data_IF_610839489857
#
_entry.id   IF_610839489857
#
_cell.length_a   1.000
_cell.length_b   1.000
_cell.length_c   1.000
_cell.angle_alpha   90.00
_cell.angle_beta   90.00
_cell.angle_gamma   90.00
#
_symmetry.space_group_name_H-M   'P 1'
#
loop_
_entity.id
_entity.type
_entity.pdbx_description
1 polymer ?
#
# COMPACT_ATOMS: atom_id res chain seq x y z
N UNK A 1 0.20 9.06 13.72
CA UNK A 1 -0.75 8.46 12.74
C UNK A 1 -1.04 8.87 11.58
N UNK A 2 -0.45 8.60 10.34
CA UNK A 2 -1.73 9.22 9.23
C UNK A 2 -2.85 8.73 9.28
N UNK A 3 -3.70 9.54 9.87
CA UNK A 3 -5.29 9.33 9.37
C UNK A 3 -5.07 9.32 8.18
N UNK A 4 -5.99 8.87 7.31
CA UNK A 4 -7.01 9.40 6.25
C UNK A 4 -7.27 10.63 5.97
N UNK A 5 -6.57 10.94 4.91
CA UNK A 5 -7.16 12.83 4.77
C UNK A 5 -8.36 12.64 4.05
N UNK A 6 -9.53 13.48 4.55
CA UNK A 6 -11.04 13.48 4.10
C UNK A 6 -11.10 14.86 3.62
N UNK A 7 -11.31 14.94 2.38
CA UNK A 7 -11.43 16.34 1.61
C UNK A 7 -13.37 16.54 1.96
N UNK A 8 -13.38 18.17 2.65
CA UNK A 8 -14.71 18.30 2.93
C UNK A 8 -14.31 20.03 2.66
N UNK A 9 -14.59 20.71 1.48
CA UNK A 9 -15.05 21.53 1.15
C UNK A 9 -16.50 22.44 1.71
N UNK A 10 -16.63 23.40 3.34
CA UNK A 10 -17.23 24.10 3.54
C UNK A 10 -16.70 24.76 4.58
N UNK A 11 -16.28 25.97 4.58
CA UNK A 11 -15.66 27.16 5.87
C UNK A 11 -16.73 28.48 5.43
N UNK A 12 -17.50 28.28 6.53
CA UNK A 12 -17.59 30.11 7.17
C UNK A 12 -16.22 30.35 7.91
N UNK A 13 -15.34 31.95 7.45
CA UNK A 13 -14.79 32.25 7.68
C UNK A 13 -14.58 32.63 10.23
N UNK A 14 -13.73 32.01 11.02
CA UNK A 14 -13.56 33.09 11.70
C UNK A 14 -12.68 34.00 11.54
N UNK A 15 -13.07 35.25 12.23
CA UNK A 15 -12.74 36.71 12.23
C UNK A 15 -11.14 36.73 12.68
N UNK A 16 -10.24 37.28 11.68
CA UNK A 16 -8.88 37.34 12.09
C UNK A 16 -8.09 37.99 13.18
N UNK A 17 -7.06 37.36 13.91
CA UNK A 17 -6.16 38.79 14.07
C UNK A 17 -4.87 38.19 13.80
N UNK A 18 -4.17 38.99 13.34
CA UNK A 18 -2.59 39.19 13.31
C UNK A 18 -1.50 38.29 13.92
N UNK A 19 -0.86 37.40 13.80
CA UNK A 19 0.68 37.05 14.80
C UNK A 19 1.50 37.22 14.26
N UNK A 20 2.73 37.81 15.10
CA UNK A 20 4.12 38.44 14.71
C UNK A 20 4.92 37.01 14.10
N UNK A 21 6.27 36.97 13.44
CA UNK A 21 7.16 36.39 12.57
C UNK A 21 7.78 35.51 13.88
N UNK A 22 7.59 34.83 13.63
CA UNK A 22 8.55 33.80 14.96
C UNK A 22 7.67 32.78 15.84
N UNK A 23 6.34 32.59 15.66
CA UNK A 23 5.60 32.07 16.09
C UNK A 23 5.23 30.45 15.93
N UNK A 24 5.28 29.64 16.67
CA UNK A 24 4.67 28.32 17.23
C UNK A 24 2.82 28.30 16.86
N UNK A 25 2.60 27.74 15.74
CA UNK A 25 1.34 27.65 16.11
C UNK A 25 0.57 25.92 16.59
N UNK A 26 -0.25 26.90 18.05
CA UNK A 26 -0.43 25.08 18.54
C UNK A 26 -2.29 25.18 17.86
N UNK A 27 -2.63 24.18 17.14
CA UNK A 27 -3.91 23.68 16.44
C UNK A 27 -4.05 23.23 17.50
N UNK A 28 -5.22 23.38 17.98
CA UNK A 28 -6.04 22.49 19.47
C UNK A 28 -7.19 21.68 18.80
N UNK A 29 -7.11 20.36 18.63
CA UNK A 29 -8.02 19.47 18.34
C UNK A 29 -7.62 18.20 19.66
N UNK A 30 -8.88 18.39 20.46
CA UNK A 30 -9.12 17.53 21.58
C UNK A 30 -9.23 18.56 22.96
N UNK A 31 -9.92 17.89 24.00
CA UNK A 31 -10.37 18.82 24.80
C UNK A 31 -9.00 18.49 25.95
N UNK A 32 -7.79 17.50 25.91
CA UNK A 32 -6.94 17.50 26.54
C UNK A 32 -5.42 17.62 26.01
N UNK A 33 -5.55 17.42 24.84
CA UNK A 33 -3.88 17.31 23.96
C UNK A 33 -3.95 18.48 22.65
N UNK A 34 -2.79 18.96 22.88
CA UNK A 34 -2.40 20.10 22.29
C UNK A 34 -1.32 19.37 21.42
N UNK A 35 -1.56 20.10 19.50
CA UNK A 35 -0.32 19.73 18.99
C UNK A 35 0.30 20.68 18.46
N UNK A 36 1.70 20.71 18.67
CA UNK A 36 2.50 22.07 17.83
C UNK A 36 3.36 21.04 17.13
N UNK A 37 3.34 22.13 16.10
CA UNK A 37 4.37 22.11 14.42
C UNK A 37 5.18 23.05 14.60
N UNK A 38 6.17 22.81 14.64
CA UNK A 38 7.56 23.64 14.35
C UNK A 38 7.43 23.99 12.69
N UNK A 39 7.11 25.06 12.19
CA UNK A 39 7.45 25.68 11.11
C UNK A 39 8.39 26.68 10.93
N UNK A 40 9.66 26.67 10.60
CA UNK A 40 10.47 27.83 9.63
C UNK A 40 10.04 28.42 8.54
N UNK A 41 9.13 29.22 9.03
CA UNK A 41 8.52 30.65 7.89
C UNK A 41 9.41 30.84 6.93
N UNK A 42 9.11 30.69 5.95
CA UNK A 42 9.64 32.12 4.61
C UNK A 42 8.84 33.18 4.81
N UNK A 43 9.54 34.44 4.91
CA UNK A 43 8.48 35.63 4.72
C UNK A 43 8.01 35.91 3.68
N UNK A 44 7.86 35.71 2.99
CA UNK A 44 7.37 35.70 1.32
C UNK A 44 6.11 35.35 1.10
N UNK A 45 5.32 34.62 1.69
CA UNK A 45 3.88 33.95 1.16
C UNK A 45 2.73 33.98 2.43
N UNK A 46 2.05 34.39 2.02
CA UNK A 46 0.96 34.12 2.79
C UNK A 46 -0.18 33.24 2.21
N UNK A 47 0.44 31.83 3.17
CA UNK A 47 -0.82 31.00 2.59
C UNK A 47 -2.26 30.82 4.10
N UNK A 48 -3.54 31.21 3.56
CA UNK A 48 -4.59 30.68 4.32
C UNK A 48 -4.53 29.71 5.11
N UNK A 49 -4.50 29.53 6.22
CA UNK A 49 -4.75 28.42 6.53
C UNK A 49 -6.39 27.19 6.27
N UNK A 50 -5.78 26.64 5.32
CA UNK A 50 -6.83 25.29 5.24
C UNK A 50 -6.85 24.71 5.86
N UNK A 51 -8.35 23.88 6.95
CA UNK A 51 -8.56 22.73 7.68
C UNK A 51 -8.63 21.83 6.92
N UNK A 52 -7.54 20.84 6.66
CA UNK A 52 -7.50 19.76 5.46
C UNK A 52 -7.99 18.42 6.31
N UNK A 53 -7.79 18.25 7.11
CA UNK A 53 -8.49 17.16 8.10
C UNK A 53 -8.77 17.87 9.71
N UNK A 54 -9.06 16.80 10.28
CA UNK A 54 -9.72 16.42 11.80
C UNK A 54 -9.42 15.68 12.10
N UNK A 55 -8.44 15.39 12.87
CA UNK A 55 -7.48 14.51 14.26
C UNK A 55 -7.85 14.82 15.25
N UNK A 56 -8.17 13.61 16.11
CA UNK A 56 -8.13 13.91 18.10
C UNK A 56 -7.04 12.57 18.11
N UNK A 57 -5.92 13.44 18.71
CA UNK A 57 -4.70 13.25 18.72
C UNK A 57 -4.81 12.62 20.69
N UNK A 58 -4.81 11.28 20.92
CA UNK A 58 -4.84 10.36 21.97
C UNK A 58 -3.69 9.99 22.96
N UNK A 59 -2.37 10.60 22.00
CA UNK A 59 -0.81 10.09 23.17
C UNK A 59 -0.18 10.99 22.45
N UNK A 60 0.45 11.05 24.04
CA UNK A 60 1.36 12.00 24.09
C UNK A 60 2.97 11.07 23.03
N UNK A 61 3.39 12.36 22.42
CA UNK A 61 4.69 11.37 21.47
C UNK A 61 4.89 12.37 20.53
N UNK A 62 6.05 11.94 19.97
CA UNK A 62 6.90 13.17 18.65
C UNK A 62 6.16 12.03 18.16
N UNK A 63 5.77 12.52 16.78
CA UNK A 63 5.06 11.91 15.43
C UNK A 63 6.21 12.85 13.98
N UNK A 64 6.04 11.95 13.36
CA UNK A 64 6.29 12.46 12.20
C UNK A 64 4.76 12.59 10.80
N UNK A 65 5.23 13.54 10.25
CA UNK A 65 4.21 14.01 9.06
C UNK A 65 4.93 13.44 7.96
N UNK A 66 5.04 13.08 7.08
CA UNK A 66 5.78 12.78 5.82
C UNK A 66 4.65 12.70 4.07
N UNK A 67 5.61 13.00 3.25
CA UNK A 67 4.40 12.49 1.76
C UNK A 67 5.11 11.47 1.49
N UNK A 68 4.02 10.36 1.26
CA UNK A 68 4.29 9.18 0.76
C UNK A 68 4.76 8.77 -0.89
N UNK A 69 4.90 9.97 -1.11
CA UNK A 69 5.86 9.65 -2.73
C UNK A 69 7.09 9.70 -2.55
N UNK A 70 7.88 8.93 -2.78
CA UNK A 70 9.18 8.59 -2.56
C UNK A 70 10.58 9.34 -3.01
N UNK A 71 10.04 10.23 -4.02
CA UNK A 71 11.06 11.29 -4.58
C UNK A 71 10.77 12.27 -3.74
N UNK A 72 9.28 12.54 -3.25
CA UNK A 72 9.54 13.95 -1.98
C UNK A 72 9.62 13.19 -0.90
N UNK A 73 9.55 12.11 -0.51
CA UNK A 73 10.00 11.64 0.76
C UNK A 73 11.76 11.69 0.96
N UNK A 74 12.37 11.02 -0.20
CA UNK A 74 13.71 11.77 -0.39
C UNK A 74 14.33 13.00 -0.18
N UNK A 75 13.68 13.79 -1.04
CA UNK A 75 14.01 15.18 -0.76
C UNK A 75 13.57 15.79 0.20
N UNK A 76 13.20 15.19 0.92
CA UNK A 76 12.78 15.92 2.80
C UNK A 76 11.97 16.44 2.88
N UNK A 77 10.73 16.01 2.11
CA UNK A 77 9.32 16.41 2.33
C UNK A 77 8.34 15.00 3.80
N UNK A 78 9.41 15.89 4.77
CA UNK A 78 8.99 15.13 6.07
C UNK A 78 9.11 16.34 7.28
N UNK A 79 8.57 16.19 8.17
CA UNK A 79 8.17 17.17 9.25
C UNK A 79 8.01 16.54 10.73
N UNK A 80 8.50 17.11 11.76
CA UNK A 80 7.69 16.32 13.25
C UNK A 80 6.74 17.52 13.51
N UNK A 81 5.45 16.72 14.38
CA UNK A 81 4.54 17.24 15.23
C UNK A 81 4.87 16.68 16.61
N UNK A 82 4.59 18.04 17.79
CA UNK A 82 4.75 17.01 18.86
C UNK A 82 3.11 17.14 19.87
N UNK A 83 2.68 16.20 20.36
CA UNK A 83 1.57 16.12 20.67
C UNK A 83 1.54 16.31 22.43
N UNK A 84 1.73 17.08 22.82
CA UNK A 84 1.63 17.40 24.68
C UNK A 84 -0.03 17.69 25.30
N UNK A 85 0.51 17.13 26.54
CA UNK A 85 -0.54 17.56 27.46
C UNK A 85 -1.31 19.04 27.59
N UNK A 86 -2.24 19.36 27.40
CA UNK A 86 -2.88 20.68 27.41
C UNK A 86 -2.59 21.00 29.18
N UNK A 87 -2.00 22.20 29.28
CA UNK A 87 -2.39 22.65 30.77
C UNK A 87 -3.28 23.73 30.49
N UNK A 88 -4.59 23.70 31.00
CA UNK A 88 -5.37 25.10 30.97
C UNK A 88 -5.35 25.38 32.43
N UNK A 89 -4.93 26.67 32.37
CA UNK A 89 -4.59 28.01 33.90
C UNK A 89 -6.23 27.24 34.09
N UNK A 90 -6.79 26.78 35.33
CA UNK A 90 -8.08 27.21 36.07
C UNK A 90 -8.96 26.33 36.00
N UNK A 91 -8.58 25.21 35.15
CA UNK A 91 -9.75 24.03 35.44
C UNK A 91 -9.24 23.20 36.16
N UNK A 92 -9.95 22.72 37.37
CA UNK A 92 -9.36 21.45 38.75
C UNK A 92 -9.78 20.12 37.39
N UNK A 93 -8.75 19.56 37.32
CA UNK A 93 -8.48 18.21 36.20
C UNK A 93 -9.77 16.97 37.32
N UNK A 94 -11.02 17.28 36.96
CA UNK A 94 -12.17 16.22 37.86
C UNK A 94 -12.64 15.43 36.64
N UNK A 95 -11.67 15.06 35.87
CA UNK A 95 -12.06 14.01 34.65
C UNK A 95 -10.91 13.35 34.34
N UNK A 96 -10.46 12.23 35.61
CA UNK A 96 -9.32 11.18 35.18
C UNK A 96 -10.09 10.39 33.94
N UNK A 97 -9.57 11.08 32.04
CA UNK A 97 -10.39 10.04 31.27
C UNK A 97 -8.83 9.46 31.30
N UNK A 98 -8.48 8.38 32.57
CA UNK A 98 -7.66 7.54 31.72
C UNK A 98 -8.28 7.25 30.65
N UNK A 99 -7.22 7.16 29.50
CA UNK A 99 -7.55 6.55 28.30
C UNK A 99 -8.11 4.96 28.86
N UNK A 100 -9.38 4.63 29.61
CA UNK A 100 -9.26 3.08 29.71
C UNK A 100 -8.92 2.04 28.62
N UNK A 101 -7.42 1.17 28.82
CA UNK A 101 -6.86 0.53 28.30
C UNK A 101 -8.13 -0.69 28.30
N UNK A 102 -8.25 -0.54 27.11
CA UNK A 102 -9.50 -1.37 27.21
C UNK A 102 -9.14 -2.99 26.50
N UNK A 103 -9.06 -4.04 27.62
CA UNK A 103 -8.83 -5.26 27.25
C UNK A 103 -9.04 -5.55 25.82
N UNK A 104 -8.33 -6.05 24.94
CA UNK A 104 -8.62 -6.04 23.73
C UNK A 104 -9.48 -7.61 23.53
N UNK A 105 -10.64 -7.10 23.17
CA UNK A 105 -12.01 -8.29 23.17
C UNK A 105 -11.35 -10.03 22.54
N UNK A 106 -10.34 -9.91 21.74
CA UNK A 106 -9.72 -10.87 20.98
C UNK A 106 -8.27 -10.53 20.24
N UNK A 107 -7.15 -11.33 20.83
CA UNK A 107 -5.88 -11.54 20.36
C UNK A 107 -5.90 -11.98 18.96
N UNK A 108 -5.25 -11.37 17.91
CA UNK A 108 -4.91 -12.64 16.73
C UNK A 108 -3.22 -12.68 16.27
N UNK A 109 -3.06 -13.85 16.43
CA UNK A 109 -1.87 -14.29 15.54
C UNK A 109 -1.26 -14.38 14.72
N UNK A 110 -0.06 -13.96 14.00
CA UNK A 110 0.21 -13.77 13.10
C UNK A 110 1.36 -13.99 12.80
N UNK A 111 2.20 -15.11 12.15
CA UNK A 111 3.75 -15.51 12.04
C UNK A 111 4.23 -15.06 10.41
N UNK A 112 5.09 -14.21 10.34
CA UNK A 112 5.16 -13.69 9.14
C UNK A 112 6.79 -13.52 9.42
N UNK A 113 7.58 -13.92 8.27
CA UNK A 113 8.94 -13.81 7.76
C UNK A 113 9.04 -12.49 6.64
N UNK A 114 10.21 -11.99 6.27
CA UNK A 114 10.61 -11.27 4.97
C UNK A 114 11.98 -12.00 4.53
N UNK A 115 11.82 -12.98 3.44
CA UNK A 115 12.64 -13.49 2.59
C UNK A 115 12.89 -13.36 1.45
N UNK A 116 14.39 -13.44 0.98
CA UNK A 116 14.44 -13.37 -0.22
C UNK A 116 14.18 -14.59 -1.39
N UNK A 117 13.56 -14.07 -2.28
CA UNK A 117 13.27 -15.34 -3.73
C UNK A 117 13.77 -14.40 -4.51
N UNK A 118 13.85 -15.44 -5.60
CA UNK A 118 13.78 -15.03 -7.31
C UNK A 118 12.73 -14.66 -7.71
N UNK A 119 12.41 -13.38 -7.87
CA UNK A 119 10.40 -12.68 -8.69
C UNK A 119 10.67 -12.60 -10.17
N UNK A 120 9.95 -13.52 -10.86
CA UNK A 120 9.92 -13.28 -11.83
C UNK A 120 8.50 -12.32 -12.59
N UNK A 121 8.02 -11.44 -13.15
CA UNK A 121 7.63 -10.51 -13.55
C UNK A 121 6.61 -10.53 -14.71
N UNK A 122 7.18 -11.82 -15.66
CA UNK A 122 6.24 -11.99 -16.70
C UNK A 122 6.83 -13.13 -17.33
N UNK A 123 6.38 -14.66 -16.29
CA UNK A 123 6.96 -15.83 -16.14
C UNK A 123 6.63 -16.24 -17.75
N UNK A 124 5.13 -15.75 -18.18
CA UNK A 124 4.57 -16.14 -19.91
C UNK A 124 4.57 -14.56 -20.47
N UNK A 125 5.31 -14.89 -21.82
CA UNK A 125 4.59 -13.60 -22.66
C UNK A 125 3.67 -13.75 -23.95
N UNK A 126 3.28 -14.81 -23.71
CA UNK A 126 2.17 -15.25 -24.55
C UNK A 126 0.84 -14.45 -24.69
N UNK A 127 0.57 -13.89 -24.08
CA UNK A 127 -0.50 -12.47 -23.66
C UNK A 127 -0.18 -11.60 -23.96
N UNK A 128 1.14 -11.17 -23.82
CA UNK A 128 1.75 -9.77 -24.27
C UNK A 128 1.72 -9.94 -25.65
N UNK A 129 2.34 -11.04 -26.42
CA UNK A 129 2.90 -11.10 -28.01
C UNK A 129 1.06 -11.07 -28.64
N UNK A 130 0.38 -12.09 -28.16
CA UNK A 130 -1.32 -12.14 -28.46
C UNK A 130 -1.51 -10.43 -28.55
N UNK A 131 -1.79 -9.66 -27.80
CA UNK A 131 -2.61 -8.14 -27.41
C UNK A 131 -1.75 -7.42 -28.58
N UNK A 132 0.07 -7.64 -28.80
CA UNK A 132 0.51 -6.79 -29.58
C UNK A 132 0.60 -7.17 -31.08
N UNK A 133 -0.20 -8.58 -31.17
CA UNK A 133 -0.01 -9.17 -32.35
C UNK A 133 1.83 -9.41 -33.09
N UNK A 134 2.44 -9.26 -31.89
CA UNK A 134 3.53 -9.56 -32.74
C UNK A 134 4.54 -11.01 -32.07
N UNK A 135 5.54 -11.73 -32.95
CA UNK A 135 5.86 -12.85 -32.65
C UNK A 135 7.26 -12.97 -32.04
N UNK A 136 8.08 -14.23 -31.09
CA UNK A 136 9.25 -14.39 -30.79
C UNK A 136 10.17 -14.10 -31.81
N UNK A 137 9.82 -14.56 -33.48
CA UNK A 137 10.97 -14.02 -34.13
C UNK A 137 10.86 -13.03 -35.16
N UNK A 138 10.21 -11.94 -34.52
CA UNK A 138 9.81 -10.20 -35.18
C UNK A 138 10.76 -9.53 -34.48
N UNK A 139 12.25 -9.96 -33.79
CA UNK A 139 12.81 -9.63 -33.11
C UNK A 139 14.08 -8.36 -34.49
N UNK A 140 13.36 -8.69 -35.61
CA UNK A 140 14.27 -7.50 -36.64
C UNK A 140 13.43 -5.92 -36.27
N UNK A 141 14.81 -5.31 -35.89
CA UNK A 141 14.45 -4.12 -34.96
C UNK A 141 13.31 -2.71 -36.07
N UNK A 142 13.11 -3.46 -37.39
CA UNK A 142 12.33 -3.00 -38.32
C UNK A 142 10.43 -3.13 -37.76
N UNK A 143 9.96 -4.40 -37.53
CA UNK A 143 8.66 -4.49 -37.15
C UNK A 143 8.81 -4.50 -35.57
N UNK A 144 7.33 -3.64 -35.22
CA UNK A 144 7.54 -2.89 -34.07
C UNK A 144 7.44 -3.79 -33.04
N UNK A 145 8.74 -4.01 -32.11
CA UNK A 145 8.48 -4.42 -31.20
C UNK A 145 6.92 -4.79 -29.86
N UNK A 146 6.77 -5.23 -29.45
CA UNK A 146 6.27 -5.96 -28.40
C UNK A 146 7.57 -4.15 -26.99
N UNK A 147 6.23 -3.33 -27.07
CA UNK A 147 5.89 -1.95 -26.04
C UNK A 147 6.85 -2.69 -24.85
N UNK A 148 6.47 -4.12 -24.36
CA UNK A 148 7.09 -4.55 -23.07
C UNK A 148 8.48 -5.18 -23.17
N UNK A 149 9.05 -4.97 -24.41
CA UNK A 149 10.46 -5.80 -24.45
C UNK A 149 11.50 -5.04 -23.75
N UNK A 150 11.29 -3.66 -23.51
CA UNK A 150 12.00 -2.89 -23.15
C UNK A 150 12.35 -3.30 -21.61
N UNK A 151 10.73 -3.53 -21.10
CA UNK A 151 11.09 -4.31 -19.91
C UNK A 151 11.65 -6.13 -19.22
N UNK A 152 10.85 -6.51 -19.92
CA UNK A 152 10.94 -8.15 -19.96
C UNK A 152 12.47 -8.59 -20.78
N UNK A 153 12.95 -8.12 -21.71
CA UNK A 153 13.45 -8.83 -22.53
C UNK A 153 15.11 -8.45 -21.97
N UNK A 154 15.36 -9.90 -21.92
CA UNK A 154 17.07 -9.89 -21.30
C UNK A 154 18.12 -9.76 -22.65
N UNK A 155 18.82 -8.38 -22.20
CA UNK A 155 20.01 -8.12 -23.28
C UNK A 155 21.13 -8.00 -22.37
N UNK A 156 22.66 -7.24 -23.07
CA UNK A 156 24.04 -6.88 -22.51
C UNK A 156 23.52 -5.97 -21.77
N UNK A 157 22.64 -5.09 -21.37
CA UNK A 157 22.38 -3.86 -20.39
C UNK A 157 20.96 -4.41 -20.39
N UNK A 158 19.99 -5.02 -20.60
CA UNK A 158 19.00 -5.12 -18.97
C UNK A 158 19.02 -6.69 -19.12
N UNK A 159 18.43 -6.33 -17.53
CA UNK A 159 18.00 -7.53 -16.96
C UNK A 159 17.29 -8.94 -17.12
N UNK A 160 16.26 -8.24 -17.44
CA UNK A 160 14.87 -8.64 -18.12
C UNK A 160 13.73 -8.61 -16.95
N UNK A 161 13.06 -10.15 -16.95
CA UNK A 161 12.00 -9.99 -15.90
C UNK A 161 12.37 -10.86 -14.61
N UNK A 162 13.37 -11.17 -14.12
CA UNK A 162 13.24 -12.17 -13.45
C UNK A 162 14.58 -11.33 -12.58
N UNK A 163 13.96 -10.86 -11.13
CA UNK A 163 14.93 -10.18 -10.42
C UNK A 163 14.92 -11.04 -8.38
N UNK A 164 16.39 -11.26 -7.78
CA UNK A 164 16.23 -11.40 -6.68
C UNK A 164 15.22 -10.14 -5.88
N UNK A 165 14.72 -10.22 -5.02
CA UNK A 165 13.70 -9.41 -4.40
C UNK A 165 13.57 -10.24 -2.97
N UNK A 166 13.11 -9.38 -1.89
CA UNK A 166 12.60 -9.92 -0.74
C UNK A 166 11.10 -9.48 -0.50
N UNK A 167 10.01 -10.63 0.54
CA UNK A 167 9.09 -10.45 0.87
C UNK A 167 8.53 -11.28 1.85
N UNK A 168 6.86 -10.52 2.14
CA UNK A 168 6.69 -10.73 3.65
C UNK A 168 5.91 -12.28 3.01
N UNK A 169 6.22 -13.67 3.75
CA UNK A 169 5.58 -14.70 3.58
C UNK A 169 5.01 -15.23 5.01
N UNK A 170 3.88 -15.52 5.47
CA UNK A 170 2.92 -16.37 6.59
C UNK A 170 3.66 -17.73 6.90
N UNK A 171 3.63 -18.14 7.97
CA UNK A 171 4.18 -19.16 8.70
C UNK A 171 2.75 -19.92 9.43
N UNK A 172 2.70 -21.33 9.68
CA UNK A 172 1.74 -21.51 10.48
C UNK A 172 2.01 -21.42 12.05
N UNK A 173 3.54 -21.38 12.48
CA UNK A 173 3.87 -21.09 13.79
C UNK A 173 5.21 -20.81 14.19
N UNK A 174 5.57 -19.89 15.33
CA UNK A 174 6.74 -19.57 15.88
C UNK A 174 7.63 -20.80 15.20
N UNK A 175 8.16 -22.14 14.41
CA UNK A 175 9.13 -22.27 14.56
C UNK A 175 9.50 -21.99 12.84
N UNK A 176 8.67 -21.57 12.49
CA UNK A 176 8.99 -21.38 11.07
C UNK A 176 9.30 -21.67 9.72
N UNK A 177 9.47 -22.73 10.31
CA UNK A 177 9.37 -24.12 9.68
C UNK A 177 8.54 -24.67 8.27
N UNK A 178 7.32 -24.23 8.79
CA UNK A 178 6.39 -24.68 7.54
C UNK A 178 5.41 -23.43 6.56
N UNK A 179 5.63 -22.55 5.84
CA UNK A 179 5.28 -21.75 5.55
C UNK A 179 3.52 -21.93 4.68
N UNK A 180 3.12 -21.04 5.31
CA UNK A 180 1.00 -20.98 5.02
C UNK A 180 0.70 -21.51 3.53
N UNK A 181 0.98 -22.20 3.00
CA UNK A 181 0.19 -22.47 1.46
C UNK A 181 -1.13 -21.44 1.53
N UNK A 182 -0.46 -20.54 0.35
CA UNK A 182 -1.53 -19.54 -0.43
C UNK A 182 -2.48 -20.33 -1.07
N UNK A 183 -3.93 -20.26 -0.61
CA UNK A 183 -5.06 -20.62 -1.08
C UNK A 183 -5.26 -20.11 -2.25
N UNK A 184 -6.51 -20.59 -3.36
CA UNK A 184 -6.68 -20.22 -4.39
C UNK A 184 -6.95 -18.95 -4.95
N UNK A 185 -7.86 -18.41 -3.74
CA UNK A 185 -8.47 -17.12 -3.58
C UNK A 185 -7.44 -16.13 -3.34
N UNK A 186 -6.16 -16.55 -2.88
CA UNK A 186 -4.82 -15.57 -2.37
C UNK A 186 -3.73 -15.48 -3.14
N UNK A 187 -3.65 -16.49 -4.87
CA UNK A 187 -3.12 -16.62 -5.71
C UNK A 187 -3.06 -14.78 -6.39
N UNK A 188 -3.66 -14.23 -6.57
CA UNK A 188 -3.95 -13.00 -6.78
C UNK A 188 -2.83 -12.38 -5.75
N UNK A 189 -2.48 -12.26 -4.68
CA UNK A 189 -1.70 -11.21 -4.23
C UNK A 189 0.30 -11.21 -4.67
N UNK A 190 0.26 -12.00 -5.35
CA UNK A 190 1.78 -11.78 -5.90
C UNK A 190 2.67 -11.69 -5.15
N UNK A 191 3.51 -10.79 -5.31
CA UNK A 191 4.82 -10.33 -4.23
C UNK A 191 3.97 -10.01 -3.23
N UNK A 192 3.47 -8.98 -2.80
CA UNK A 192 2.59 -8.66 -1.58
C UNK A 192 2.15 -9.80 -0.46
N UNK A 193 2.98 -9.24 0.90
CA UNK A 193 2.39 -10.57 1.99
C UNK A 193 1.07 -10.76 1.69
N UNK A 194 0.67 -11.83 3.28
CA UNK A 194 -0.32 -11.94 3.22
C UNK A 194 -1.50 -11.10 4.24
N UNK A 195 -2.97 -10.63 3.38
CA UNK A 195 -3.66 -9.81 4.17
C UNK A 195 -3.67 -10.19 5.64
N UNK A 196 -3.38 -9.10 6.40
CA UNK A 196 -3.69 -9.16 7.33
C UNK A 196 -4.92 -8.43 8.08
N UNK A 197 -6.10 -9.19 8.62
CA UNK A 197 -7.38 -9.21 9.40
C UNK A 197 -7.31 -8.76 10.47
N UNK A 198 -8.60 -7.55 10.81
CA UNK A 198 -8.66 -7.84 12.74
C UNK A 198 -9.85 -6.81 12.70
N UNK A 199 -10.83 -7.14 13.60
CA UNK A 199 -11.96 -5.93 13.73
C UNK A 199 -11.51 -5.05 14.85
N UNK A 200 -12.39 -4.04 14.68
CA UNK A 200 -11.98 -2.95 15.66
C UNK A 200 -12.62 -3.93 17.21
N UNK A 201 -11.35 -2.96 18.00
CA UNK A 201 -11.10 -3.75 19.57
C UNK A 201 -10.05 -5.09 19.76
N UNK A 202 -10.17 -5.70 18.73
CA UNK A 202 -9.00 -6.57 18.69
C UNK A 202 -7.87 -5.95 18.93
N UNK A 203 -6.47 -7.18 19.01
CA UNK A 203 -5.47 -7.17 19.05
C UNK A 203 -4.41 -8.01 17.97
N UNK A 204 -3.88 -7.41 17.25
CA UNK A 204 -3.07 -8.21 16.54
C UNK A 204 -1.72 -8.39 16.96
N UNK A 205 -1.40 -9.42 16.97
CA UNK A 205 0.46 -9.78 17.73
C UNK A 205 0.64 -10.45 16.63
N UNK A 206 1.84 -10.23 15.92
CA UNK A 206 2.97 -10.17 14.77
C UNK A 206 4.44 -11.28 15.44
N UNK A 207 4.58 -12.17 15.35
CA UNK A 207 5.52 -12.77 15.57
C UNK A 207 6.70 -12.61 14.12
N UNK A 208 7.56 -11.14 14.04
CA UNK A 208 8.42 -11.60 12.84
C UNK A 208 9.61 -11.70 12.75
N UNK A 209 10.19 -12.75 11.97
CA UNK A 209 11.07 -13.58 11.80
C UNK A 209 12.30 -12.66 10.67
N UNK A 210 13.35 -12.02 10.65
CA UNK A 210 13.97 -11.54 9.56
C UNK A 210 14.87 -12.96 8.92
N UNK A 211 14.36 -13.43 7.54
CA UNK A 211 15.39 -14.64 7.12
C UNK A 211 16.36 -13.98 5.93
N UNK A 212 15.90 -12.48 5.19
CA UNK A 212 17.14 -12.00 4.52
C UNK A 212 18.04 -11.90 5.06
N UNK A 213 19.12 -10.72 4.54
CA UNK A 213 20.35 -10.99 4.49
C UNK A 213 20.88 -9.39 5.21
N UNK A 214 19.39 -8.56 5.63
CA UNK A 214 19.54 -7.24 5.79
C UNK A 214 18.65 -6.89 6.87
N UNK A 215 18.94 -5.85 7.88
CA UNK A 215 17.59 -5.52 8.44
C UNK A 215 16.73 -4.93 7.91
N UNK A 216 15.91 -5.47 8.62
CA UNK A 216 14.29 -4.86 7.72
C UNK A 216 12.94 -4.92 9.47
N UNK A 217 12.07 -4.06 9.46
CA UNK A 217 11.18 -4.10 10.10
C UNK A 217 9.85 -4.22 9.53
N UNK A 218 8.56 -4.65 10.00
CA UNK A 218 7.28 -4.08 9.90
C UNK A 218 6.45 -3.53 10.60
N UNK A 219 5.70 -2.49 10.00
CA UNK A 219 4.80 -1.24 10.37
C UNK A 219 3.31 -1.39 9.54
N UNK A 220 2.40 -0.73 10.34
CA UNK A 220 0.94 -0.04 9.02
C UNK A 220 0.94 0.90 9.10
N UNK A 221 -0.21 1.48 8.42
CA UNK A 221 -0.80 2.66 8.58
C UNK A 221 -2.20 2.31 9.24
N UNK A 222 -2.49 3.54 9.66
CA UNK A 222 -4.11 3.49 10.27
C UNK A 222 -4.26 2.86 11.74
N UNK A 223 -2.61 1.83 11.91
CA UNK A 223 -2.85 1.29 13.94
C UNK A 223 -2.23 1.83 14.96
N UNK A 224 -2.16 1.38 15.74
CA UNK A 224 -1.17 1.91 16.99
C UNK A 224 -0.54 0.51 17.34
N UNK A 225 0.92 0.42 16.64
CA UNK A 225 1.69 -0.42 16.74
C UNK A 225 2.85 -0.16 17.67
N UNK A 226 2.98 -1.14 18.59
CA UNK A 226 3.83 -0.96 19.67
C UNK A 226 5.30 -1.81 18.88
N UNK A 227 6.16 -1.70 19.22
CA UNK A 227 7.50 -1.55 18.66
C UNK A 227 7.67 -1.62 17.41
N UNK A 228 7.00 -0.85 16.32
CA UNK A 228 6.79 -0.25 15.08
C UNK A 228 8.13 0.20 15.01
N UNK A 229 9.11 0.27 13.69
CA UNK A 229 10.41 1.19 12.88
C UNK A 229 11.17 0.40 13.81
N UNK A 230 10.89 -0.87 15.18
CA UNK A 230 12.32 -1.65 15.12
C UNK A 230 13.05 -2.66 14.01
N UNK A 231 14.35 -2.03 13.88
CA UNK A 231 14.67 -2.90 12.88
C UNK A 231 15.30 -4.16 13.32
N UNK A 232 14.68 -5.07 12.34
CA UNK A 232 15.24 -6.75 13.41
C UNK A 232 15.99 -6.99 12.02
N UNK A 233 17.39 -7.68 13.00
CA UNK A 233 18.68 -8.18 12.50
C UNK A 233 18.14 -9.33 11.52
N UNK A 234 19.58 -9.93 11.21
CA UNK A 234 18.89 -11.07 10.18
C UNK A 234 19.03 -12.21 11.16
N UNK A 235 18.33 -13.21 10.98
CA UNK A 235 18.36 -14.24 11.54
C UNK A 235 16.83 -14.22 13.10
N UNK A 236 17.24 -13.16 13.65
CA UNK A 236 16.39 -12.68 14.79
C UNK A 236 14.96 -12.67 14.30
N UNK A 237 14.19 -12.83 15.70
CA UNK A 237 12.42 -12.64 15.94
C UNK A 237 12.59 -11.73 16.74
N UNK A 238 10.83 -10.87 16.12
CA UNK A 238 10.36 -9.96 17.26
C UNK A 238 9.66 -10.16 17.47
N UNK A 239 8.30 -10.08 18.41
CA UNK A 239 7.04 -10.29 18.62
C UNK A 239 6.39 -8.64 18.65
N UNK A 240 5.38 -8.16 17.70
CA UNK A 240 5.29 -6.78 17.89
C UNK A 240 3.38 -7.28 17.83
N UNK A 241 3.10 -6.09 18.56
CA UNK A 241 1.38 -5.76 19.45
C UNK A 241 0.63 -4.84 18.39
N UNK A 242 0.03 -4.62 17.48
CA UNK A 242 -0.87 -3.89 16.43
C UNK A 242 -2.60 -3.49 17.50
N UNK A 243 -2.92 -2.55 18.12
CA UNK A 243 -3.95 -2.56 18.90
C UNK A 243 -4.90 -2.00 17.57
N UNK A 244 -5.95 -2.40 17.96
CA UNK A 244 -6.90 -1.96 16.87
C UNK A 244 -7.72 -1.06 17.63
N UNK A 245 -7.97 0.15 17.77
CA UNK A 245 -8.78 1.14 17.97
C UNK A 245 -9.70 1.44 17.21
N UNK A 246 -11.05 2.11 17.48
CA UNK A 246 -11.80 2.51 17.27
C UNK A 246 -11.48 3.41 16.07
N UNK A 247 -10.70 4.42 16.81
CA UNK A 247 -9.97 5.49 15.45
C UNK A 247 -9.41 4.59 13.76
N UNK A 248 -8.54 3.61 14.36
CA UNK A 248 -8.34 2.12 13.40
C UNK A 248 -9.25 2.36 12.42
N UNK A 249 -10.51 1.93 12.46
CA UNK A 249 -11.30 1.10 11.91
C UNK A 249 -12.47 1.78 10.69
N UNK A 250 -13.29 1.58 10.06
CA UNK A 250 -14.49 2.16 9.49
C UNK A 250 -14.89 3.53 10.14
N UNK A 251 -15.15 4.28 9.66
CA UNK A 251 -16.03 5.45 9.94
C UNK A 251 -17.42 5.24 9.69
N UNK A 252 -18.76 5.96 10.11
CA UNK A 252 -19.95 5.38 10.10
C UNK A 252 -20.35 5.69 8.78
N UNK A 253 -19.31 6.02 7.67
CA UNK A 253 -20.03 6.67 6.49
C UNK A 253 -19.29 5.31 5.47
N UNK A 254 -17.84 4.71 5.91
CA UNK A 254 -17.13 4.21 5.36
C UNK A 254 -17.81 2.22 5.26
N UNK A 255 -17.66 1.29 4.13
CA UNK A 255 -17.60 0.12 4.14
C UNK A 255 -17.23 -0.48 5.45
N UNK A 256 -18.02 -2.04 5.54
CA UNK A 256 -17.33 -2.70 6.79
C UNK A 256 -16.36 -3.53 7.02
N UNK A 257 -15.09 -3.21 5.97
CA UNK A 257 -13.75 -3.27 6.41
C UNK A 257 -13.25 -1.71 5.33
N UNK A 258 -11.86 -1.47 5.43
CA UNK A 258 -11.13 -1.01 4.67
C UNK A 258 -9.92 -1.43 5.14
N UNK A 259 -8.98 -1.20 3.83
CA UNK A 259 -8.08 -1.65 3.72
C UNK A 259 -6.99 -0.42 4.20
N UNK A 260 -5.85 -0.84 4.79
CA UNK A 260 -4.38 -0.08 5.18
C UNK A 260 -2.88 -0.77 4.37
N UNK A 261 -1.85 -0.36 4.27
CA UNK A 261 -0.73 -1.02 3.62
C UNK A 261 0.43 -1.30 5.17
N UNK A 262 0.58 -2.27 4.84
CA UNK A 262 1.82 -2.75 5.89
C UNK A 262 3.19 -3.25 5.35
N UNK A 263 4.26 -2.42 5.61
CA UNK A 263 5.46 -2.23 5.30
C UNK A 263 6.24 -2.54 5.90
N UNK A 264 8.27 -2.48 5.48
CA UNK A 264 9.06 -2.12 6.37
C UNK A 264 9.51 -0.45 6.15
N UNK A 265 9.88 -0.61 7.41
CA UNK A 265 10.32 1.37 7.66
C UNK A 265 11.55 1.27 7.86
N UNK A 266 12.28 0.63 7.61
CA UNK A 266 13.98 0.85 7.84
C UNK A 266 14.80 1.98 6.64
N UNK A 267 14.09 1.54 5.85
CA UNK A 267 14.42 2.44 4.85
C UNK A 267 13.46 2.38 3.94
N UNK A 268 11.99 3.18 4.22
CA UNK A 268 11.11 3.38 3.32
C UNK A 268 11.17 3.12 1.83
N UNK A 269 11.72 3.75 0.58
CA UNK A 269 12.14 3.51 0.02
C UNK A 269 13.14 2.32 -0.36
N UNK A 270 13.71 1.86 -0.30
CA UNK A 270 14.80 0.72 -0.79
C UNK A 270 13.97 -0.51 -0.64
N UNK A 271 13.47 -0.94 1.01
CA UNK A 271 12.58 -1.94 1.49
C UNK A 271 11.23 -1.44 0.76
N UNK A 272 10.90 -1.15 0.30
CA UNK A 272 9.43 -0.88 -0.22
C UNK A 272 9.38 -1.33 -1.93
N UNK A 273 10.17 -0.54 -2.81
CA UNK A 273 10.88 -1.29 -3.81
C UNK A 273 11.55 -2.47 -4.14
N UNK A 274 12.38 -2.97 -3.21
CA UNK A 274 12.77 -4.45 -2.81
C UNK A 274 11.82 -5.85 -2.69
N UNK A 275 10.65 -5.29 -2.37
CA UNK A 275 9.00 -5.84 -2.27
C UNK A 275 8.67 -5.97 -1.26
N UNK A 276 8.82 -5.22 0.10
CA UNK A 276 8.60 -5.48 1.72
C UNK A 276 7.07 -4.67 1.73
N UNK A 277 6.21 -5.17 1.21
CA UNK A 277 4.89 -4.77 1.02
C UNK A 277 3.44 -5.64 1.61
N UNK A 278 2.14 -5.01 1.71
CA UNK A 278 1.30 -6.25 2.26
C UNK A 278 -0.01 -5.26 2.61
N UNK A 279 -1.32 -6.02 2.43
CA UNK A 279 -1.95 -5.00 3.06
C UNK A 279 -2.88 -5.80 4.71
N UNK A 280 -3.06 -4.97 5.42
CA UNK A 280 -4.06 -4.64 6.40
C UNK A 280 -5.39 -4.73 5.78
N UNK A 281 -6.28 -5.03 6.37
CA UNK A 281 -7.88 -4.97 6.47
C UNK A 281 -8.68 -4.80 7.95
N UNK A 282 -9.39 -3.76 8.47
CA UNK A 282 -9.28 -3.23 9.60
C UNK A 282 -11.61 -3.45 9.33
N UNK A 283 -11.73 -4.42 10.03
CA UNK A 283 -13.56 -4.56 9.69
C UNK A 283 -14.17 -4.17 11.14
N UNK A 284 -15.43 -3.55 10.71
CA UNK A 284 -16.73 -3.26 11.99
C UNK A 284 -16.41 -5.11 13.02
N UNK A 285 -16.88 -4.54 14.27
CA UNK A 285 -17.39 -5.90 14.95
C UNK A 285 -18.16 -6.45 14.20
N UNK A 286 -18.34 -8.13 14.28
CA UNK A 286 -18.56 -9.10 14.10
C UNK A 286 -18.58 -9.28 12.42
N UNK A 287 -17.92 -8.73 11.69
CA UNK A 287 -17.84 -8.64 10.13
C UNK A 287 -17.35 -10.12 10.26
N UNK A 288 -15.89 -10.58 10.11
CA UNK A 288 -15.08 -11.41 10.20
C UNK A 288 -16.01 -12.65 11.38
N UNK A 289 -15.89 -14.19 10.22
CA UNK A 289 -16.11 -15.41 11.10
C UNK A 289 -15.76 -16.73 9.97
N UNK A 290 -16.29 -17.74 10.43
CA UNK A 290 -15.74 -18.64 9.68
C UNK A 290 -14.88 -19.41 10.05
N UNK A 291 -14.26 -18.88 10.75
CA UNK A 291 -12.69 -19.58 11.34
C UNK A 291 -12.21 -18.96 12.55
N UNK A 292 -10.89 -19.16 13.02
CA UNK A 292 -10.17 -19.01 14.35
C UNK A 292 -9.05 -18.02 13.68
N UNK A 293 -8.37 -16.97 14.64
CA UNK A 293 -7.30 -16.28 14.40
C UNK A 293 -7.21 -15.51 13.16
N UNK A 294 -6.20 -15.93 12.29
CA UNK A 294 -5.76 -15.48 10.70
C UNK A 294 -7.38 -16.08 9.53
N UNK A 295 -7.28 -17.31 9.73
CA UNK A 295 -8.22 -18.06 8.84
C UNK A 295 -9.67 -16.99 8.70
N UNK A 296 -10.18 -16.19 9.68
CA UNK A 296 -11.43 -16.03 9.86
C UNK A 296 -11.76 -14.76 8.32
N UNK A 297 -13.00 -14.97 7.27
CA UNK A 297 -13.49 -14.46 6.75
C UNK A 297 -14.66 -13.76 6.98
N UNK A 298 -14.50 -12.81 5.46
CA UNK A 298 -15.66 -11.93 5.90
C UNK A 298 -17.05 -12.70 5.41
N UNK A 299 -18.09 -12.31 6.37
CA UNK A 299 -19.16 -13.06 6.04
C UNK A 299 -20.28 -11.79 5.42
N UNK A 300 -19.98 -10.83 5.01
CA UNK A 300 -20.68 -9.49 4.11
C UNK A 300 -20.36 -9.76 2.46
N UNK A 301 -19.15 -10.44 2.40
CA UNK A 301 -18.99 -10.51 0.77
C UNK A 301 -18.25 -12.05 0.37
N UNK A 302 -18.88 -12.45 -0.78
CA UNK A 302 -17.74 -14.42 -1.24
C UNK A 302 -16.34 -13.77 -1.82
N UNK A 303 -16.33 -12.97 -1.76
CA UNK A 303 -14.61 -12.92 -2.40
C UNK A 303 -13.78 -11.23 -2.23
N UNK A 304 -12.77 -11.37 -1.53
CA UNK A 304 -11.73 -10.38 -1.25
C UNK A 304 -10.41 -10.43 -2.09
N UNK A 305 -10.23 -9.32 -3.02
CA UNK A 305 -9.26 -8.94 -3.49
C UNK A 305 -8.37 -7.93 -3.22
N UNK A 306 -6.98 -8.01 -2.82
CA UNK A 306 -6.07 -6.88 -3.14
C UNK A 306 -5.31 -6.81 -4.42
N UNK A 307 -4.86 -5.28 -4.42
CA UNK A 307 -4.32 -4.95 -5.98
C UNK A 307 -3.48 -3.84 -5.49
N UNK A 308 -2.47 -3.84 -5.39
CA UNK A 308 -1.57 -2.68 -5.49
C UNK A 308 -1.30 -2.43 -6.95
N UNK A 309 -0.82 -1.14 -7.02
CA UNK A 309 -0.69 -0.17 -8.20
C UNK A 309 0.44 0.13 -8.39
N UNK A 310 1.43 -0.28 -8.71
CA UNK A 310 2.84 0.76 -8.64
C UNK A 310 4.22 -0.05 -9.43
N UNK A 311 4.72 1.04 -9.94
CA UNK A 311 5.92 1.25 -10.54
C UNK A 311 7.07 0.93 -9.45
N UNK A 312 7.14 -0.41 -9.94
CA UNK A 312 8.58 -1.23 -9.29
C UNK A 312 10.32 -0.76 -9.89
N UNK A 313 10.43 0.57 -8.63
CA UNK A 313 11.92 0.68 -9.49
C UNK A 313 13.10 0.01 -9.22
N UNK A 314 13.53 -1.48 -9.99
CA UNK A 314 14.43 -1.85 -9.20
C UNK A 314 15.70 -1.18 -9.35
N UNK A 315 16.21 0.02 -9.79
CA UNK A 315 17.28 0.69 -9.48
C UNK A 315 17.48 1.32 -8.09
N UNK A 316 15.81 1.40 -7.19
CA UNK A 316 15.96 1.70 -5.86
C UNK A 316 16.26 0.59 -5.05
N UNK A 317 16.14 -0.82 -5.77
CA UNK A 317 16.38 -2.13 -4.86
C UNK A 317 17.65 -1.97 -3.84
N UNK A 318 17.91 -3.04 -3.39
CA UNK A 318 18.66 -3.48 -2.36
C UNK A 318 19.67 -4.62 -2.67
N UNK A 319 18.93 -5.54 -4.16
CA UNK A 319 19.77 -6.41 -4.98
C UNK A 319 19.96 -5.69 -6.30
N UNK A 320 19.95 -4.69 -6.77
CA UNK A 320 20.07 -4.22 -7.57
C UNK A 320 21.79 -4.74 -8.29
N UNK A 321 22.66 -4.35 -7.50
CA UNK A 321 24.19 -5.17 -7.51
C UNK A 321 24.02 -6.60 -7.50
N UNK A 322 23.14 -7.61 -6.98
CA UNK A 322 23.17 -8.92 -7.07
C UNK A 322 22.43 -9.86 -8.62
N UNK A 323 21.47 -8.58 -8.62
CA UNK A 323 20.71 -8.33 -10.01
C UNK A 323 22.04 -8.53 -11.18
N UNK A 324 22.62 -7.38 -11.30
CA UNK A 324 23.45 -6.67 -12.57
C UNK A 324 24.75 -7.79 -12.21
N UNK A 325 25.34 -8.61 -11.50
CA UNK A 325 26.00 -9.67 -11.28
C UNK A 325 25.12 -11.14 -11.71
N UNK A 326 24.10 -11.39 -11.26
CA UNK A 326 23.39 -12.80 -11.73
C UNK A 326 23.22 -12.92 -12.97
N UNK A 327 22.42 -11.55 -13.29
CA UNK A 327 21.55 -11.70 -15.00
C UNK A 327 22.76 -11.31 -16.05
N UNK A 328 23.33 -10.16 -15.52
CA UNK A 328 24.43 -9.78 -16.66
C UNK A 328 25.58 -10.27 -16.62
N UNK A 329 26.14 -10.77 -15.83
CA UNK A 329 27.45 -11.73 -15.92
C UNK A 329 28.61 -10.78 -15.76
N UNK A 330 28.52 -9.24 -15.27
CA UNK A 330 29.42 -8.32 -15.11
C UNK A 330 29.38 -7.71 -14.01
N UNK A 331 30.51 -7.60 -13.52
CA UNK A 331 30.95 -6.83 -12.55
C UNK A 331 29.90 -5.43 -11.89
N UNK A 332 28.71 -5.40 -10.76
CA UNK A 332 28.28 -4.33 -10.58
C UNK A 332 28.98 -3.15 -10.37
N UNK A 333 30.75 -3.23 -9.93
CA UNK A 333 31.31 -1.91 -9.35
C UNK A 333 32.10 -1.35 -10.54
N UNK A 334 31.82 -2.10 -12.12
CA UNK A 334 32.08 -1.81 -13.21
C UNK A 334 31.17 -1.38 -14.06
N UNK A 335 30.03 -1.68 -13.80
CA UNK A 335 28.79 -1.49 -14.48
C UNK A 335 28.21 -0.39 -14.25
N UNK A 336 27.97 0.86 -15.85
CA UNK A 336 27.31 2.02 -15.72
C UNK A 336 26.05 1.85 -16.54
N UNK A 337 25.01 1.66 -15.62
CA UNK A 337 23.51 1.88 -16.40
C UNK A 337 23.61 3.26 -17.33
N UNK A 338 22.75 3.27 -18.56
CA UNK A 338 22.15 4.43 -18.84
C UNK A 338 21.08 4.12 -19.02
N UNK A 339 20.37 5.32 -19.45
CA UNK A 339 19.11 5.92 -19.04
C UNK A 339 17.76 4.38 -20.24
N UNK A 340 18.81 3.61 -20.65
CA UNK A 340 17.71 2.79 -21.28
C UNK A 340 17.76 1.58 -20.14
N UNK A 341 18.70 1.49 -19.58
CA UNK A 341 18.97 0.50 -18.34
C UNK A 341 18.07 0.89 -17.50
N UNK A 342 18.34 2.26 -16.90
CA UNK A 342 17.38 2.56 -16.03
C UNK A 342 15.65 2.55 -16.35
N UNK A 343 15.12 2.18 -17.38
CA UNK A 343 13.97 2.35 -18.03
C UNK A 343 13.65 1.11 -17.90
N UNK A 344 14.67 0.00 -18.04
CA UNK A 344 13.93 -1.60 -18.02
C UNK A 344 13.72 -1.93 -16.89
N UNK A 345 14.42 -1.26 -15.70
CA UNK A 345 13.91 -1.81 -14.83
C UNK A 345 12.79 -1.04 -14.00
N UNK A 346 11.94 -0.22 -14.79
CA UNK A 346 10.66 0.47 -14.22
C UNK A 346 9.53 -0.71 -14.49
N UNK A 347 9.60 -1.55 -13.23
CA UNK A 347 8.37 -2.79 -13.59
C UNK A 347 6.88 -2.00 -12.97
N UNK A 348 6.50 -1.85 -14.40
CA UNK A 348 5.18 -1.47 -14.33
C UNK A 348 3.70 -2.55 -14.06
N UNK A 349 4.04 -2.70 -12.89
CA UNK A 349 2.95 -4.13 -12.35
C UNK A 349 1.98 -3.92 -11.79
N UNK A 350 0.71 -4.45 -11.41
CA UNK A 350 -0.24 -5.00 -10.88
C UNK A 350 0.55 -6.45 -9.18
N UNK A 351 0.41 -5.77 -8.87
CA UNK A 351 1.07 -7.04 -7.46
C UNK A 351 2.21 -7.67 -7.82
N UNK A 352 2.97 -7.04 -8.78
CA UNK A 352 4.31 -7.38 -9.34
C UNK A 352 4.48 -7.99 -10.25
N UNK A 353 3.23 -8.22 -11.23
CA UNK A 353 3.20 -9.09 -12.32
C UNK A 353 2.39 -7.96 -13.52
N UNK A 354 2.91 -8.42 -14.57
CA UNK A 354 3.37 -7.84 -15.84
C UNK A 354 2.46 -8.09 -17.19
N UNK A 355 1.97 -7.50 -17.73
CA UNK A 355 1.43 -8.27 -19.37
C UNK A 355 0.32 -9.58 -19.06
N UNK A 356 -0.69 -9.33 -18.78
CA UNK A 356 -1.79 -10.60 -18.07
C UNK A 356 -1.36 -11.95 -17.23
N UNK A 357 0.12 -12.38 -16.31
CA UNK A 357 0.50 -12.63 -15.64
C UNK A 357 0.10 -12.42 -14.12
N UNK A 358 -0.89 -11.90 -13.66
CA UNK A 358 -1.45 -11.79 -12.47
C UNK A 358 -2.96 -12.61 -12.75
N UNK A 359 -2.49 -13.45 -12.09
CA UNK A 359 -3.20 -14.86 -12.26
C UNK A 359 -4.49 -14.81 -10.65
N UNK A 360 -5.72 -15.74 -10.60
CA UNK A 360 -6.76 -15.94 -9.34
C UNK A 360 -7.61 -14.55 -9.44
N UNK A 361 -7.86 -13.95 -10.06
CA UNK A 361 -8.80 -12.77 -9.87
C UNK A 361 -10.10 -12.95 -10.93
N UNK A 362 -10.43 -14.35 -10.02
CA UNK A 362 -12.00 -15.11 -10.34
C UNK A 362 -12.97 -15.30 -9.35
N UNK A 363 -14.46 -14.34 -10.04
CA UNK A 363 -15.38 -14.50 -9.04
C UNK A 363 -16.66 -15.25 -10.33
N UNK A 364 -17.94 -15.07 -9.61
CA UNK A 364 -19.30 -15.88 -10.57
C UNK A 364 -20.04 -15.06 -10.29
N UNK A 365 -21.09 -15.37 -11.03
CA UNK A 365 -22.04 -13.97 -11.19
C UNK A 365 -22.72 -13.61 -10.21
N UNK A 366 -23.06 -12.28 -9.92
CA UNK A 366 -23.61 -12.32 -8.55
C UNK A 366 -23.22 -11.80 -7.62
N UNK A 367 -22.18 -12.55 -7.27
CA UNK A 367 -21.33 -12.61 -6.02
C UNK A 367 -20.76 -10.92 -6.08
N UNK A 368 -20.97 -10.76 -4.71
CA UNK A 368 -20.60 -9.53 -3.99
C UNK A 368 -18.73 -9.83 -3.86
N UNK A 369 -18.25 -9.13 -4.19
CA UNK A 369 -16.45 -8.81 -4.22
C UNK A 369 -16.39 -7.56 -4.03
N UNK A 370 -15.51 -7.60 -2.85
CA UNK A 370 -14.47 -6.60 -2.46
C UNK A 370 -12.77 -6.40 -2.92
N UNK A 371 -13.03 -5.25 -3.56
CA UNK A 371 -11.35 -4.33 -4.20
C UNK A 371 -10.84 -3.96 -3.01
N UNK A 372 -9.64 -4.22 -2.45
CA UNK A 372 -8.85 -3.16 -1.93
C UNK A 372 -7.82 -2.75 -2.66
N UNK A 373 -8.40 -1.47 -2.95
CA UNK A 373 -6.85 -0.85 -3.93
C UNK A 373 -5.99 -0.33 -3.05
N UNK A 374 -5.14 -0.72 -3.61
CA UNK A 374 -3.73 0.39 -2.90
C UNK A 374 -3.08 1.20 -4.13
N UNK A 375 -2.25 1.84 -3.93
CA UNK A 375 -1.32 3.17 -4.65
C UNK A 375 -0.46 3.50 -3.99
N UNK A 376 0.82 2.74 -4.34
CA UNK A 376 2.21 3.47 -3.80
C UNK A 376 3.24 3.74 -4.63
N UNK A 377 4.66 4.37 -4.54
CA UNK A 377 5.32 4.43 -5.60
C UNK A 377 5.69 6.18 -4.98
N UNK A 378 6.40 6.55 -6.95
CA UNK A 378 6.66 8.08 -7.11
C UNK A 378 5.88 8.82 -7.45
N UNK A 379 6.45 9.96 -7.51
CA UNK A 379 5.61 11.13 -8.67
C UNK A 379 5.06 10.31 -9.42
N UNK A 380 5.13 9.41 -10.29
CA UNK A 380 4.90 8.62 -11.83
C UNK A 380 3.62 8.03 -11.48
N UNK A 381 3.64 7.54 -10.02
CA UNK A 381 2.49 6.42 -9.70
C UNK A 381 1.46 6.81 -9.59
N UNK A 382 0.36 7.85 -10.57
CA UNK A 382 -0.63 7.95 -10.73
C UNK A 382 -1.56 7.32 -11.75
N UNK A 383 -2.12 6.50 -11.18
CA UNK A 383 -2.66 5.32 -11.60
C UNK A 383 -4.69 5.16 -12.06
N UNK A 384 -4.84 4.68 -12.65
CA UNK A 384 -6.28 5.22 -13.26
C UNK A 384 -6.78 3.50 -12.95
N UNK A 385 -7.09 2.78 -12.14
CA UNK A 385 -7.95 1.66 -12.25
C UNK A 385 -8.81 1.77 -13.09
N UNK A 386 -9.23 0.96 -14.10
CA UNK A 386 -10.51 0.65 -15.02
C UNK A 386 -11.00 -1.11 -14.90
N UNK A 387 -12.43 -1.09 -14.17
CA UNK A 387 -12.69 -2.33 -14.83
C UNK A 387 -13.62 -2.87 -15.66
N UNK A 388 -12.91 -3.44 -16.60
CA UNK A 388 -13.65 -3.74 -17.88
C UNK A 388 -15.18 -4.40 -17.53
N UNK A 389 -16.07 -3.81 -17.98
CA UNK A 389 -17.35 -4.30 -18.32
C UNK A 389 -17.77 -4.48 -17.00
N UNK A 390 -17.56 -4.28 -16.21
CA UNK A 390 -18.01 -3.77 -14.54
C UNK A 390 -18.11 -2.63 -14.12
N UNK A 391 -18.78 -2.17 -13.07
CA UNK A 391 -19.10 -1.02 -12.34
C UNK A 391 -18.88 -1.46 -10.54
N UNK A 392 -18.36 -0.75 -10.28
CA UNK A 392 -17.92 -0.72 -8.82
C UNK A 392 -18.88 0.19 -7.97
N UNK A 393 -19.10 0.04 -6.29
CA UNK A 393 -19.43 1.22 -5.76
C UNK A 393 -18.05 2.06 -4.38
N UNK A 394 -17.93 2.82 -4.28
CA UNK A 394 -17.52 3.70 -3.13
C UNK A 394 -18.41 3.94 -2.31
N UNK A 395 -17.49 4.33 -1.34
CA UNK A 395 -18.13 5.45 -0.26
C UNK A 395 -17.40 6.13 0.45
N UNK A 396 -17.69 7.57 0.47
CA UNK A 396 -16.89 8.34 1.27
C UNK A 396 -18.09 9.03 1.99
N UNK A 397 -18.40 10.34 1.72
CA UNK A 397 -19.89 10.90 3.01
C UNK A 397 -21.48 10.21 2.05
N UNK A 398 -21.05 9.95 1.04
CA UNK A 398 -22.05 8.73 -0.03
C UNK A 398 -22.19 7.47 -0.66
N UNK A 399 -22.88 6.96 -1.03
CA UNK A 399 -22.52 5.74 -1.80
C UNK A 399 -21.95 6.54 -3.27
N UNK A 400 -21.39 6.36 -4.00
CA UNK A 400 -20.79 6.82 -5.35
C UNK A 400 -20.89 5.46 -6.23
N UNK A 401 -20.70 5.43 -7.72
CA UNK A 401 -20.85 4.32 -8.84
C UNK A 401 -20.00 5.01 -9.46
N UNK A 402 -18.83 3.87 -9.92
CA UNK A 402 -17.91 4.24 -11.22
C UNK A 402 -17.46 2.63 -11.46
N UNK A 403 -16.63 3.12 -12.64
CA UNK A 403 -16.10 2.02 -13.27
C UNK A 403 -14.00 2.20 -13.16
N UNK A 404 -14.10 3.76 -12.71
CA UNK A 404 -12.62 4.09 -12.73
C UNK A 404 -12.18 4.84 -11.63
N UNK A 405 -11.30 4.09 -10.80
CA UNK A 405 -10.65 4.83 -9.46
C UNK A 405 -9.10 5.25 -9.52
N UNK A 406 -8.66 6.83 -9.03
CA UNK A 406 -7.70 7.17 -9.34
C UNK A 406 -7.04 6.68 -7.97
N UNK A 407 -5.73 6.25 -7.89
CA UNK A 407 -4.73 5.99 -7.05
C UNK A 407 -3.36 6.63 -7.24
N UNK A 408 -3.41 7.58 -5.66
CA UNK A 408 -2.22 7.97 -5.57
C UNK A 408 -0.94 7.46 -4.50
N UNK A 409 -0.33 7.76 -4.32
CA UNK A 409 0.72 7.10 -3.17
C UNK A 409 0.34 7.24 -2.12
N UNK A 410 -0.31 6.07 -1.29
CA UNK A 410 -0.65 6.43 -0.05
C UNK A 410 -1.98 6.75 0.27
N UNK A 411 -2.65 6.60 -1.14
CA UNK A 411 -4.07 5.85 -1.54
C UNK A 411 -4.77 5.01 -1.37
N UNK A 412 -4.75 4.10 -0.19
CA UNK A 412 -6.11 3.02 -0.12
C UNK A 412 -7.52 3.10 0.05
N UNK A 413 -8.05 2.52 -1.06
CA UNK A 413 -9.21 2.39 -1.06
C UNK A 413 -10.54 0.98 -1.62
N UNK A 414 -11.49 0.84 -0.73
CA UNK A 414 -12.28 -0.25 -0.68
C UNK A 414 -13.34 -0.06 -1.62
N UNK A 415 -13.47 -0.68 -2.79
CA UNK A 415 -14.54 -0.65 -3.71
C UNK A 415 -15.33 -1.86 -3.42
N UNK A 416 -16.84 -1.79 -3.53
CA UNK A 416 -17.80 -3.16 -3.66
C UNK A 416 -18.51 -3.20 -5.10
N UNK A 417 -18.17 -4.36 -5.90
CA UNK A 417 -18.89 -5.17 -6.74
C UNK A 417 -19.79 -6.03 -6.52
N UNK A 418 -20.55 -5.96 -7.39
CA UNK A 418 -21.59 -7.31 -7.75
C UNK A 418 -21.30 -7.71 -9.27
N UNK A 419 -21.08 -8.77 -9.25
CA UNK A 419 -20.95 -9.19 -10.48
C UNK A 419 -21.65 -9.43 -11.61
N UNK A 420 -21.35 -8.90 -12.40
CA UNK A 420 -22.73 -8.89 -13.82
C UNK A 420 -22.62 -9.51 -14.98
N UNK A 421 -22.71 -10.69 -15.11
CA UNK A 421 -22.64 -11.13 -16.73
C UNK A 421 -23.37 -10.88 -17.59
N UNK A 422 -23.12 -9.67 -18.78
CA UNK A 422 -23.65 -9.38 -20.40
C UNK A 422 -23.22 -11.24 -20.95
N UNK A 423 -24.32 -11.71 -20.89
CA UNK A 423 -24.12 -12.78 -22.01
C UNK A 423 -24.58 -12.32 -23.39
N UNK A 424 -23.26 -11.79 -24.23
CA UNK A 424 -24.23 -11.78 -25.79
C UNK A 424 -24.36 -12.92 -26.40
N UNK A 425 -24.72 -13.82 -26.12
CA UNK A 425 -25.11 -15.87 -26.27
C UNK A 425 -25.82 -16.00 -25.14
N UNK A 426 -27.07 -16.91 -24.65
CA UNK A 426 -27.48 -17.12 -24.19
C UNK A 426 -27.14 -18.51 -23.76
N UNK A 427 -26.22 -18.67 -22.39
CA UNK A 427 -25.64 -19.68 -21.60
C UNK A 427 -26.08 -19.75 -20.60
N UNK A 428 -26.64 -21.14 -19.76
CA UNK A 428 -26.91 -21.31 -18.90
C UNK A 428 -26.04 -20.79 -17.33
N UNK A 429 -26.70 -20.80 -16.25
CA UNK A 429 -26.13 -20.58 -14.75
C UNK A 429 -24.89 -21.27 -14.98
N UNK A 430 -23.61 -20.67 -14.47
CA UNK A 430 -21.97 -21.14 -14.06
C UNK A 430 -21.67 -20.61 -14.80
N UNK A 431 -21.80 -19.39 -15.34
CA UNK A 431 -20.23 -18.44 -16.28
C UNK A 431 -19.24 -18.10 -15.56
N UNK A 432 -17.91 -18.13 -15.02
CA UNK A 432 -16.82 -18.09 -14.68
C UNK A 432 -16.04 -17.09 -15.54
N UNK A 433 -16.04 -15.58 -15.11
CA UNK A 433 -14.91 -14.76 -15.42
C UNK A 433 -13.65 -14.56 -14.69
N UNK A 434 -12.76 -14.21 -15.63
CA UNK A 434 -11.36 -14.25 -15.35
C UNK A 434 -11.33 -12.39 -15.29
N UNK A 435 -11.33 -12.07 -15.09
CA UNK A 435 -11.24 -10.21 -14.89
C UNK A 435 -9.98 -9.50 -15.70
N UNK A 436 -9.91 -9.53 -16.73
CA UNK A 436 -8.78 -8.49 -17.33
C UNK A 436 -8.71 -7.18 -16.44
N UNK A 437 -7.93 -6.90 -15.67
CA UNK A 437 -7.54 -5.47 -15.47
C UNK A 437 -6.28 -5.00 -16.23
N UNK A 438 -6.84 -3.69 -17.03
CA UNK A 438 -6.01 -3.20 -17.84
C UNK A 438 -5.09 -1.95 -16.58
N UNK A 439 -3.97 -1.78 -16.68
CA UNK A 439 -3.22 -0.82 -16.24
C UNK A 439 -2.55 0.40 -17.36
N UNK A 440 -3.83 1.56 -17.25
CA UNK A 440 -3.62 2.56 -18.13
C UNK A 440 -2.85 3.22 -16.98
N UNK A 441 -1.87 3.59 -17.14
CA UNK A 441 -0.60 4.47 -16.81
C UNK A 441 -1.07 5.74 -17.72
N UNK A 442 -1.54 6.69 -16.93
CA UNK A 442 -1.93 7.80 -17.26
C UNK A 442 -0.61 8.18 -17.48
N UNK A 443 0.15 8.04 -18.86
CA UNK A 443 1.20 9.09 -18.69
C UNK A 443 0.85 10.65 -19.45
N UNK A 444 0.46 11.40 -18.62
CA UNK A 444 0.89 12.76 -18.68
C UNK A 444 1.93 12.83 -19.38
N UNK A 445 2.00 13.23 -20.22
CA UNK A 445 3.29 13.37 -21.28
C UNK A 445 3.39 14.71 -20.53
N UNK A 446 4.70 14.63 -19.73
CA UNK A 446 5.22 16.09 -19.68
C UNK A 446 6.78 15.88 -20.37
N UNK A 447 6.26 16.11 -21.52
CA UNK A 447 6.71 16.31 -22.69
C UNK A 447 7.06 18.03 -23.69
N UNK A 448 8.27 18.55 -22.87
CA UNK A 448 8.36 19.62 -23.42
C UNK A 448 8.20 20.97 -22.92
N UNK A 449 8.96 21.34 -21.70
CA UNK A 449 9.28 23.00 -21.92
C UNK A 449 10.90 23.10 -21.07
N UNK A 450 11.93 22.49 -22.08
CA UNK A 450 12.82 23.42 -21.60
C UNK A 450 13.61 23.36 -23.26
N UNK A 451 13.58 24.12 -23.81
CA UNK A 451 13.97 25.21 -25.22
C UNK A 451 15.06 26.20 -23.97
#
# INVERSE_FOLDING_TARGET
MPQRVRWKSNLRPPSGKKVPAGGQKTVASGTHFCATVGLTRDPYEPLEPFVLSIADVSQESLYEVSCRVTDHYSAGMRQQYRVDPCTRHGEKNTHNHQHKHTQPTKIVQYFISAEEIEWDYSPERDWEMENHHTTSEDSNWYMSPSPGNIFVEKGPNKIGSRYKKVVYREYTDESFKVQKKRQFDQQHLGIMGPIIKAEVGEQIVITFKNKASRPYSITAHGIKASGAHIPVQPGYIIELTWDVPQSSGPGVSDPNCISYAYYSSVNFIKDLYSGLFGTLVICRRGTLQGGDGPDRQRSDVEKEFALLFMVHDENQSWYLDDNIGTYLGVDPGNFTGDNEFEESNMMHGINGKLYGNLHGLVMMRGQKVDWYLLGMGNEVDMHTVHFHAETFTYKMDRVHRADVFDLFPGTFQTVEMVAVFTSAAGGTEGSVKTLLLLMELCLMAVGGLHQ
#
